data_IF_435170011830
#
_entry.id   IF_435170011830
#
_cell.length_a   1.000
_cell.length_b   1.000
_cell.length_c   1.000
_cell.angle_alpha   90.00
_cell.angle_beta   90.00
_cell.angle_gamma   90.00
#
_symmetry.space_group_name_H-M   'P 1'
#
loop_
_entity.id
_entity.type
_entity.pdbx_description
1 polymer ?
#
# COMPACT_ATOMS: atom_id res chain seq x y z
N UNK A 1 68.84 56.11 24.66
CA UNK A 1 68.70 57.42 23.13
C UNK A 1 66.98 56.28 23.24
N UNK A 2 66.00 57.83 22.65
CA UNK A 2 64.72 57.75 23.28
C UNK A 2 64.06 56.63 21.74
N UNK A 3 63.03 55.57 22.24
CA UNK A 3 62.03 55.12 21.57
C UNK A 3 60.47 55.81 21.58
N UNK A 4 59.81 56.48 20.94
CA UNK A 4 58.45 56.99 20.57
C UNK A 4 57.70 55.76 20.32
N UNK A 5 56.58 55.64 21.52
CA UNK A 5 55.31 54.80 20.91
C UNK A 5 54.49 55.92 19.99
N UNK A 6 53.88 55.19 18.87
CA UNK A 6 52.84 56.22 18.23
C UNK A 6 51.60 55.52 18.29
N UNK A 7 50.30 55.55 19.18
CA UNK A 7 49.25 55.25 19.42
C UNK A 7 48.23 55.83 18.08
N UNK A 8 47.87 54.27 17.55
CA UNK A 8 47.02 54.33 16.59
C UNK A 8 45.19 54.53 17.63
N UNK A 9 44.72 55.20 16.73
CA UNK A 9 43.31 55.48 17.63
C UNK A 9 42.27 54.56 16.10
N UNK A 10 41.92 53.70 16.37
CA UNK A 10 41.05 53.15 15.48
C UNK A 10 39.67 53.83 15.98
N UNK A 11 38.41 54.90 14.76
CA UNK A 11 37.91 55.04 14.62
C UNK A 11 36.65 54.06 14.14
N UNK A 12 35.95 53.63 15.08
CA UNK A 12 34.71 52.46 14.89
C UNK A 12 33.46 53.27 14.67
N UNK A 13 33.18 52.79 13.46
CA UNK A 13 32.09 53.64 12.69
C UNK A 13 31.15 52.53 12.73
N UNK A 14 30.27 52.79 13.40
CA UNK A 14 28.69 52.10 13.77
C UNK A 14 27.87 52.65 13.08
N UNK A 15 27.55 51.44 11.56
CA UNK A 15 26.73 51.80 11.09
C UNK A 15 25.32 51.43 11.18
N UNK A 16 24.48 52.17 11.59
CA UNK A 16 22.74 52.17 11.87
C UNK A 16 22.45 51.76 10.46
N UNK A 17 22.18 50.44 10.44
CA UNK A 17 21.10 49.85 9.59
C UNK A 17 19.99 50.19 9.98
N UNK A 18 18.91 50.96 9.68
CA UNK A 18 17.42 51.34 9.94
C UNK A 18 16.55 50.13 9.04
N UNK A 19 16.07 49.31 9.47
CA UNK A 19 15.22 48.25 8.96
C UNK A 19 13.83 49.12 8.79
N UNK A 20 13.66 49.78 7.79
CA UNK A 20 12.46 50.16 7.54
C UNK A 20 11.29 48.57 6.93
N UNK A 21 10.48 48.17 8.18
CA UNK A 21 9.57 47.57 8.21
C UNK A 21 8.60 47.89 6.98
N UNK A 22 8.30 47.10 5.72
CA UNK A 22 7.52 47.62 4.69
C UNK A 22 6.14 46.99 5.03
N UNK A 23 5.39 47.85 5.30
CA UNK A 23 3.91 47.76 5.58
C UNK A 23 3.58 46.28 4.99
N UNK A 24 3.01 45.15 5.84
CA UNK A 24 2.69 43.78 4.95
C UNK A 24 1.68 44.25 4.17
N UNK A 25 1.44 43.91 3.17
CA UNK A 25 0.49 44.01 2.05
C UNK A 25 -1.23 43.13 2.58
N UNK A 26 -1.79 43.58 3.01
CA UNK A 26 -2.97 42.90 3.22
C UNK A 26 -2.96 41.99 2.49
N UNK A 27 -2.92 40.59 3.24
CA UNK A 27 -3.82 39.26 2.47
C UNK A 27 -5.13 39.04 2.02
N UNK A 28 -5.08 39.41 0.40
CA UNK A 28 -5.91 39.31 0.01
C UNK A 28 -7.01 38.02 0.75
N UNK A 29 -7.57 38.35 1.61
CA UNK A 29 -8.82 37.03 2.18
C UNK A 29 -9.66 36.49 1.12
N UNK A 30 -9.10 35.53 0.90
CA UNK A 30 -10.29 34.50 -0.06
C UNK A 30 -11.28 34.63 0.16
N UNK A 31 -12.47 34.82 -0.48
CA UNK A 31 -13.37 34.52 -0.58
C UNK A 31 -14.11 33.30 0.28
N UNK A 32 -14.57 33.43 1.21
CA UNK A 32 -15.55 32.15 2.07
C UNK A 32 -15.57 30.93 0.72
N UNK A 33 -15.49 30.34 1.01
CA UNK A 33 -15.84 29.29 0.13
C UNK A 33 -17.24 28.81 0.43
N UNK A 34 -18.36 28.36 -0.19
CA UNK A 34 -19.38 28.20 0.49
C UNK A 34 -19.20 26.70 1.00
N UNK A 35 -19.08 25.98 1.86
CA UNK A 35 -19.13 24.35 2.36
C UNK A 35 -19.80 23.47 1.34
N UNK A 36 -19.34 22.51 1.47
CA UNK A 36 -20.19 21.38 0.06
C UNK A 36 -19.92 19.78 1.14
N UNK A 37 -21.10 19.56 1.16
CA UNK A 37 -21.13 17.75 1.39
C UNK A 37 -22.02 17.48 0.43
N UNK A 38 -21.70 16.93 -0.67
CA UNK A 38 -22.43 15.85 -1.58
C UNK A 38 -22.32 14.43 -1.75
N UNK A 39 -23.04 14.16 -1.91
CA UNK A 39 -23.19 12.53 -2.25
C UNK A 39 -23.99 12.16 -3.92
N UNK A 40 -23.37 11.23 -4.31
CA UNK A 40 -24.41 10.93 -5.78
C UNK A 40 -23.54 9.93 -5.98
N UNK A 41 -24.13 9.79 -7.69
CA UNK A 41 -23.44 8.65 -8.19
C UNK A 41 -22.80 9.38 -10.38
N UNK A 42 -21.93 8.57 -10.39
CA UNK A 42 -20.91 8.66 -11.68
C UNK A 42 -20.85 7.60 -12.27
N UNK A 43 -21.85 6.73 -13.41
CA UNK A 43 -21.60 5.96 -14.15
C UNK A 43 -21.56 4.62 -13.10
N UNK A 44 -23.02 4.81 -12.62
CA UNK A 44 -22.99 3.50 -11.35
C UNK A 44 -22.03 3.32 -10.07
N UNK A 45 -20.91 4.13 -10.12
CA UNK A 45 -20.13 4.54 -9.24
C UNK A 45 -20.43 5.48 -7.75
N UNK A 46 -21.28 5.19 -7.14
CA UNK A 46 -21.13 6.05 -5.47
C UNK A 46 -20.16 6.68 -5.10
N UNK A 47 -20.08 8.39 -5.01
CA UNK A 47 -19.51 8.92 -4.29
C UNK A 47 -19.76 10.23 -3.61
N UNK A 48 -18.65 10.73 -2.69
CA UNK A 48 -18.65 11.60 -2.03
C UNK A 48 -18.17 12.74 -2.20
N UNK A 49 -18.31 14.13 -1.76
CA UNK A 49 -17.27 15.53 -1.79
C UNK A 49 -17.61 16.07 -0.88
N UNK A 50 -16.56 16.58 0.18
CA UNK A 50 -16.59 17.85 1.17
C UNK A 50 -15.67 18.57 0.75
N UNK A 51 -16.03 19.84 0.46
CA UNK A 51 -15.27 21.30 0.59
C UNK A 51 -15.79 21.67 2.07
N UNK A 52 -14.51 22.27 2.87
CA UNK A 52 -14.67 23.24 3.61
C UNK A 52 -15.21 24.75 3.51
N UNK A 53 -15.07 25.67 4.66
CA UNK A 53 -15.04 27.39 3.77
C UNK A 53 -13.95 28.00 3.94
N UNK A 54 -12.75 26.77 4.39
CA UNK A 54 -11.34 27.28 4.44
C UNK A 54 -10.40 26.98 3.56
N UNK A 55 -11.23 26.26 2.27
CA UNK A 55 -10.84 25.30 1.09
C UNK A 55 -8.77 25.98 1.15
N UNK A 56 -7.96 25.63 0.74
CA UNK A 56 -6.89 26.13 0.44
C UNK A 56 -6.30 25.60 -0.88
N UNK A 57 -7.63 25.14 -1.82
CA UNK A 57 -7.32 25.03 -3.01
C UNK A 57 -7.12 23.32 -3.71
N UNK A 58 -6.45 23.15 -2.30
CA UNK A 58 -6.15 21.15 -2.46
C UNK A 58 -7.02 20.39 -2.62
N UNK A 59 -7.27 19.13 -3.46
CA UNK A 59 -8.32 18.31 -3.75
C UNK A 59 -7.43 17.21 -3.17
N UNK A 60 -8.18 16.26 -2.07
CA UNK A 60 -7.67 15.09 -1.95
C UNK A 60 -8.54 13.84 -2.21
N UNK A 61 -8.28 12.78 -3.35
CA UNK A 61 -9.14 12.23 -3.83
C UNK A 61 -8.58 10.46 -3.47
N UNK A 62 -9.27 9.95 -2.84
CA UNK A 62 -9.58 8.94 -1.79
C UNK A 62 -9.61 7.23 -2.58
N UNK A 63 -9.08 6.32 -3.29
CA UNK A 63 -9.14 5.16 -3.84
C UNK A 63 -9.32 3.80 -2.59
N UNK A 64 -10.29 3.61 -2.07
CA UNK A 64 -10.13 2.82 -1.29
C UNK A 64 -9.66 1.30 -1.51
N UNK A 65 -9.10 0.28 -0.88
CA UNK A 65 -8.66 -0.85 -0.53
C UNK A 65 -9.75 -1.97 -0.73
N UNK A 66 -9.46 -3.20 -0.81
CA UNK A 66 -10.26 -4.45 -1.54
C UNK A 66 -11.42 -4.25 -0.70
N UNK A 67 -12.68 -4.67 -0.88
CA UNK A 67 -13.82 -4.94 -0.56
C UNK A 67 -14.26 -6.26 -1.22
N UNK A 68 -14.95 -6.85 -0.52
CA UNK A 68 -15.30 -7.99 -0.96
C UNK A 68 -16.45 -7.95 -1.78
N UNK A 69 -16.71 -8.89 -2.94
CA UNK A 69 -17.78 -9.12 -3.89
C UNK A 69 -18.52 -9.73 -3.55
N UNK A 70 -20.47 -9.19 -3.16
CA UNK A 70 -21.17 -10.14 -2.72
C UNK A 70 -21.38 -10.99 -4.17
N UNK A 71 -21.46 -12.28 -3.86
CA UNK A 71 -21.10 -13.69 -5.39
C UNK A 71 -21.42 -14.76 -4.25
N UNK A 72 -21.83 -14.59 -3.11
CA UNK A 72 -22.52 -15.92 -2.73
C UNK A 72 -23.82 -15.04 -1.49
N UNK A 73 -24.71 -16.06 -1.68
CA UNK A 73 -26.05 -16.11 -1.14
C UNK A 73 -26.28 -15.45 0.19
N UNK A 74 -26.79 -13.98 0.06
CA UNK A 74 -26.64 -13.64 1.69
C UNK A 74 -26.10 -12.30 1.86
N UNK A 75 -24.88 -11.88 0.80
CA UNK A 75 -23.85 -10.88 0.88
C UNK A 75 -24.30 -9.95 0.26
N UNK A 76 -23.92 -8.38 0.44
CA UNK A 76 -24.09 -7.39 0.08
C UNK A 76 -22.91 -6.19 -0.01
N UNK A 77 -23.16 -5.99 -1.61
CA UNK A 77 -21.57 -5.20 -2.25
C UNK A 77 -21.80 -3.60 -1.12
N UNK A 78 -20.24 -3.45 -0.38
CA UNK A 78 -20.25 -2.37 0.13
C UNK A 78 -19.81 -1.01 -0.93
N UNK A 79 -20.94 -0.17 -1.20
CA UNK A 79 -21.41 1.06 -1.66
C UNK A 79 -21.36 1.96 -1.14
N UNK A 80 -19.81 2.24 0.04
CA UNK A 80 -19.81 3.38 0.73
C UNK A 80 -19.04 4.37 0.19
N UNK A 81 -19.14 5.27 -0.67
CA UNK A 81 -18.33 6.58 -1.17
C UNK A 81 -17.03 7.09 0.30
N UNK A 82 -16.20 6.09 0.45
CA UNK A 82 -15.48 6.84 1.79
C UNK A 82 -14.40 8.10 1.18
N UNK A 83 -14.28 8.76 1.79
CA UNK A 83 -13.56 10.20 1.07
C UNK A 83 -11.88 9.95 2.47
N UNK A 84 -12.06 9.18 2.80
CA UNK A 84 -10.75 9.02 3.76
C UNK A 84 -10.57 7.68 4.34
N UNK A 85 -9.27 6.88 4.15
CA UNK A 85 -9.29 5.54 5.15
C UNK A 85 -9.70 4.88 6.36
N UNK A 86 -9.96 6.32 6.92
CA UNK A 86 -10.81 6.15 8.27
C UNK A 86 -11.35 7.84 8.58
N UNK A 87 -12.81 7.71 8.89
CA UNK A 87 -13.50 8.59 8.84
C UNK A 87 -13.21 9.99 9.78
N UNK A 88 -12.43 8.58 11.39
CA UNK A 88 -11.89 10.01 12.22
C UNK A 88 -10.86 11.05 11.00
N UNK A 89 -10.44 10.91 10.25
CA UNK A 89 -8.91 11.58 9.66
C UNK A 89 -10.05 12.80 8.88
N UNK A 90 -11.61 12.74 8.34
CA UNK A 90 -12.17 13.39 7.47
C UNK A 90 -12.34 15.07 8.44
N UNK A 91 -12.91 15.49 9.76
CA UNK A 91 -12.41 16.63 10.44
C UNK A 91 -11.41 17.23 10.60
N UNK A 92 -9.85 16.52 10.89
CA UNK A 92 -8.88 17.27 10.86
C UNK A 92 -8.54 17.61 9.36
N UNK A 93 -8.18 16.72 8.52
CA UNK A 93 -8.17 17.24 7.28
C UNK A 93 -9.15 18.28 6.29
N UNK A 94 -10.20 18.41 7.19
CA UNK A 94 -11.42 19.69 6.30
C UNK A 94 -10.83 20.50 6.95
N UNK A 95 -10.43 20.38 8.76
CA UNK A 95 -9.71 21.86 9.67
C UNK A 95 -8.84 22.30 8.85
N UNK A 96 -7.70 21.69 8.22
CA UNK A 96 -6.42 22.10 7.59
C UNK A 96 -6.76 22.80 6.47
N UNK A 97 -8.07 22.90 5.61
CA UNK A 97 -8.48 23.14 4.58
C UNK A 97 -8.49 22.44 3.32
N UNK A 98 -8.31 21.17 3.31
CA UNK A 98 -8.36 20.32 2.43
C UNK A 98 -9.85 19.87 1.99
N UNK A 99 -10.30 19.88 0.62
CA UNK A 99 -11.11 19.05 0.02
C UNK A 99 -11.16 17.32 -0.22
N UNK A 100 -11.95 16.98 0.35
CA UNK A 100 -11.66 15.95 0.17
C UNK A 100 -13.28 15.05 -0.86
N UNK A 101 -12.45 14.18 -1.69
CA UNK A 101 -13.72 13.26 -2.44
C UNK A 101 -13.49 11.87 -2.56
N UNK A 102 -14.27 10.93 -2.87
CA UNK A 102 -13.96 9.85 -3.27
C UNK A 102 -15.12 8.89 -3.24
N UNK A 103 -14.59 7.33 -3.80
CA UNK A 103 -15.88 6.65 -4.46
C UNK A 103 -15.71 5.06 -4.10
N UNK A 104 -16.66 4.79 -4.43
CA UNK A 104 -16.97 3.38 -3.82
C UNK A 104 -16.90 2.41 -5.13
N UNK A 105 -15.89 2.73 -6.40
CA UNK A 105 -16.13 2.29 -7.40
C UNK A 105 -17.38 1.93 -8.06
N UNK A 106 -17.41 1.17 -9.00
CA UNK A 106 -18.45 0.79 -9.81
C UNK A 106 -19.05 -0.72 -8.84
N UNK A 107 -18.03 -1.52 -9.03
CA UNK A 107 -17.90 -2.75 -8.64
C UNK A 107 -17.31 -2.86 -7.33
N UNK A 108 -16.86 -3.88 -6.82
CA UNK A 108 -16.49 -4.57 -5.56
C UNK A 108 -15.30 -5.53 -6.27
N UNK A 109 -14.83 -6.56 -4.99
CA UNK A 109 -13.65 -7.37 -5.64
C UNK A 109 -12.24 -6.37 -6.49
N UNK A 110 -11.52 -7.37 -7.08
CA UNK A 110 -10.46 -6.95 -7.70
C UNK A 110 -10.94 -5.71 -8.82
N UNK A 111 -11.46 -5.14 -8.35
CA UNK A 111 -12.15 -3.47 -9.44
C UNK A 111 -10.90 -2.77 -9.66
N UNK A 112 -10.04 -2.96 -10.20
CA UNK A 112 -8.93 -2.16 -10.70
C UNK A 112 -8.81 -0.91 -11.69
N UNK A 113 -9.81 -1.62 -13.01
CA UNK A 113 -9.97 -1.17 -13.84
C UNK A 113 -10.99 0.16 -13.59
N UNK A 114 -12.32 -0.46 -12.86
CA UNK A 114 -13.01 0.73 -12.35
C UNK A 114 -12.40 1.30 -10.95
N UNK A 115 -11.43 1.24 -10.47
CA UNK A 115 -10.38 2.13 -9.42
C UNK A 115 -10.22 3.31 -10.29
N UNK A 116 -9.31 2.77 -11.42
CA UNK A 116 -8.64 3.76 -12.14
C UNK A 116 -9.54 4.73 -12.62
N UNK A 117 -10.50 4.49 -13.57
CA UNK A 117 -11.67 5.36 -13.84
C UNK A 117 -12.58 5.73 -13.02
N UNK A 118 -13.09 5.64 -12.53
CA UNK A 118 -14.21 6.13 -11.03
C UNK A 118 -13.46 7.33 -10.68
N UNK A 119 -11.99 7.10 -10.16
CA UNK A 119 -11.44 8.04 -9.89
C UNK A 119 -10.58 9.19 -9.92
N UNK A 120 -10.69 8.94 -11.58
CA UNK A 120 -10.22 9.98 -12.67
C UNK A 120 -11.51 10.66 -13.05
N UNK A 121 -12.38 9.81 -13.01
CA UNK A 121 -14.11 10.89 -13.03
C UNK A 121 -14.59 11.49 -12.15
N UNK A 122 -14.24 11.18 -11.15
CA UNK A 122 -14.57 12.09 -9.76
C UNK A 122 -13.68 13.34 -10.10
N UNK A 123 -12.39 12.87 -10.33
CA UNK A 123 -11.57 14.34 -10.33
C UNK A 123 -11.82 15.41 -11.11
N UNK A 124 -12.32 14.90 -12.01
CA UNK A 124 -12.93 15.65 -13.48
C UNK A 124 -14.05 16.35 -13.07
N UNK A 125 -14.66 15.37 -12.44
CA UNK A 125 -16.14 16.10 -12.31
C UNK A 125 -16.08 17.20 -11.28
N UNK A 126 -15.10 16.76 -10.30
CA UNK A 126 -15.12 17.91 -9.24
C UNK A 126 -14.39 19.07 -9.97
N UNK A 127 -13.51 19.12 -10.76
CA UNK A 127 -12.91 20.30 -11.37
C UNK A 127 -13.85 20.83 -12.38
N UNK A 128 -14.82 20.63 -12.86
CA UNK A 128 -15.79 20.93 -13.97
C UNK A 128 -17.09 21.22 -13.02
N UNK A 129 -17.68 20.72 -11.97
CA UNK A 129 -18.89 21.36 -11.66
C UNK A 129 -18.56 21.66 -10.16
N UNK A 130 -17.69 21.33 -9.76
CA UNK A 130 -17.62 21.81 -8.11
C UNK A 130 -16.61 23.35 -7.96
N UNK A 131 -15.70 22.73 -8.31
CA UNK A 131 -14.23 24.27 -8.35
C UNK A 131 -13.13 23.79 -9.06
N UNK A 132 -12.34 24.41 -9.18
CA UNK A 132 -11.26 24.40 -10.36
C UNK A 132 -10.22 24.13 -8.91
N UNK A 133 -9.60 22.35 -8.72
CA UNK A 133 -8.47 22.78 -7.60
C UNK A 133 -7.01 23.46 -7.56
N UNK A 134 -6.51 23.96 -7.47
CA UNK A 134 -4.81 24.37 -7.78
C UNK A 134 -4.00 22.95 -7.64
N UNK A 135 -4.26 22.11 -6.53
CA UNK A 135 -3.90 20.81 -6.67
C UNK A 135 -4.47 19.60 -6.54
N UNK A 136 -4.47 18.50 -7.21
CA UNK A 136 -5.42 17.37 -6.95
C UNK A 136 -4.27 16.31 -6.47
N UNK A 137 -4.10 15.92 -5.41
CA UNK A 137 -3.62 14.49 -4.97
C UNK A 137 -4.52 13.54 -4.67
N UNK A 138 -4.04 11.60 -5.50
CA UNK A 138 -4.28 10.82 -5.35
C UNK A 138 -3.98 10.09 -4.25
N UNK A 139 -5.00 9.93 -2.96
CA UNK A 139 -4.21 8.94 -2.16
C UNK A 139 -4.97 7.86 -2.05
N UNK A 140 -4.84 7.04 -1.62
CA UNK A 140 -5.18 5.45 -1.56
C UNK A 140 -4.76 4.02 -0.63
N UNK A 141 -5.18 3.45 -0.40
CA UNK A 141 -4.53 2.51 0.70
C UNK A 141 -4.82 0.95 0.13
N UNK A 142 -4.12 -0.03 -0.13
CA UNK A 142 -3.89 -1.56 0.07
C UNK A 142 -4.37 -1.78 -1.44
N UNK A 143 -4.96 -2.72 -2.17
CA UNK A 143 -5.98 -2.65 -3.64
C UNK A 143 -6.25 -0.91 -4.58
N UNK A 144 -6.24 -0.05 -3.51
CA UNK A 144 -6.61 1.39 -4.22
C UNK A 144 -5.54 1.80 -4.88
N UNK A 145 -4.13 1.19 -4.25
CA UNK A 145 -2.90 1.54 -4.42
C UNK A 145 -2.48 1.19 -5.87
N UNK A 146 -3.16 0.08 -6.27
CA UNK A 146 -2.53 -0.33 -7.94
C UNK A 146 -3.08 0.28 -8.71
N UNK A 147 -4.27 1.30 -8.51
CA UNK A 147 -5.40 2.10 -9.28
C UNK A 147 -4.39 3.26 -8.91
N UNK A 148 -3.93 4.00 -7.96
CA UNK A 148 -3.13 4.59 -7.85
C UNK A 148 -1.68 4.80 -8.82
N UNK A 149 -1.18 3.98 -8.51
CA UNK A 149 0.62 3.88 -9.20
C UNK A 149 0.30 3.77 -10.53
N UNK A 150 -0.57 3.34 -11.34
CA UNK A 150 -1.11 3.29 -12.66
C UNK A 150 -1.81 4.89 -13.00
N UNK A 151 -2.21 5.12 -12.06
CA UNK A 151 -2.92 6.45 -12.67
C UNK A 151 -1.97 7.62 -12.33
N UNK A 152 -0.56 7.55 -12.20
CA UNK A 152 0.33 8.42 -12.09
C UNK A 152 0.89 8.23 -13.09
N UNK A 153 1.38 7.11 -13.84
CA UNK A 153 1.88 6.74 -14.99
C UNK A 153 0.83 7.55 -16.37
N UNK A 154 -0.41 7.17 -16.14
CA UNK A 154 -1.86 7.04 -17.77
C UNK A 154 -1.82 8.57 -17.48
N UNK A 155 -2.32 9.29 -16.40
CA UNK A 155 -2.86 10.35 -16.15
C UNK A 155 -2.16 11.84 -16.17
N UNK A 156 -1.21 12.12 -16.86
CA UNK A 156 -0.58 13.32 -17.04
C UNK A 156 -1.84 14.39 -16.84
N UNK A 157 -1.38 15.46 -15.65
CA UNK A 157 -2.34 16.75 -15.15
C UNK A 157 -4.06 16.57 -15.04
N UNK A 158 -3.59 15.26 -14.53
CA UNK A 158 -4.80 14.61 -13.60
C UNK A 158 -4.68 14.94 -11.91
N UNK A 159 -3.51 14.44 -11.71
CA UNK A 159 -3.11 14.32 -10.35
C UNK A 159 -1.48 14.78 -10.39
N UNK A 160 -1.53 15.63 -9.76
CA UNK A 160 -0.12 16.51 -9.05
C UNK A 160 0.43 15.75 -8.19
N UNK A 161 -0.12 14.52 -8.03
CA UNK A 161 1.26 13.87 -6.92
C UNK A 161 0.05 12.57 -6.33
N UNK A 162 0.42 11.66 -5.32
CA UNK A 162 0.20 10.40 -4.70
C UNK A 162 0.55 10.44 -3.83
N UNK A 163 -0.42 9.64 -2.54
CA UNK A 163 0.17 9.12 -1.36
C UNK A 163 -0.40 7.62 -1.60
N UNK A 164 0.43 7.32 -1.44
CA UNK A 164 0.21 5.15 -1.03
C UNK A 164 0.23 4.64 -0.04
N UNK A 165 -0.79 4.28 0.85
CA UNK A 165 -0.53 3.95 2.09
C UNK A 165 -0.88 1.82 1.77
N UNK A 166 0.77 1.28 2.64
CA UNK A 166 0.25 -0.12 2.41
C UNK A 166 0.49 -0.57 1.27
N UNK A 167 1.17 -0.26 0.30
CA UNK A 167 1.06 0.22 -1.14
C UNK A 167 1.41 -1.65 -1.89
N UNK A 168 0.53 -2.26 -2.76
CA UNK A 168 1.18 -3.03 -3.97
C UNK A 168 1.99 -2.60 -4.87
N UNK A 169 3.29 -2.59 -4.24
CA UNK A 169 4.01 -1.74 -5.81
C UNK A 169 5.13 -2.88 -6.60
N UNK A 170 4.56 -4.57 -6.26
CA UNK A 170 4.52 -5.16 -7.03
C UNK A 170 3.71 -5.52 -8.28
N UNK A 171 3.07 -4.54 -8.06
CA UNK A 171 1.60 -5.07 -9.07
C UNK A 171 1.22 -5.99 -8.51
N UNK A 172 -0.24 -6.45 -9.16
CA UNK A 172 -0.77 -7.24 -9.19
C UNK A 172 -0.26 -8.75 -9.52
N UNK A 173 0.51 -9.13 -10.76
CA UNK A 173 1.41 -10.36 -10.80
C UNK A 173 2.22 -10.51 -10.31
N UNK A 174 3.08 -9.89 -9.39
CA UNK A 174 4.02 -9.81 -8.71
C UNK A 174 3.07 -10.25 -7.24
N UNK A 175 1.57 -9.72 -6.51
CA UNK A 175 1.97 -9.81 -5.17
C UNK A 175 1.42 -11.12 -5.50
N UNK A 176 0.51 -11.54 -6.45
CA UNK A 176 0.13 -12.94 -6.41
C UNK A 176 0.32 -14.09 -6.74
N UNK A 177 1.87 -14.02 -7.28
CA UNK A 177 2.77 -14.82 -7.51
C UNK A 177 3.93 -15.18 -5.83
N UNK A 178 3.90 -13.92 -5.10
CA UNK A 178 4.34 -13.84 -4.19
C UNK A 178 3.54 -14.53 -2.49
N UNK A 179 2.08 -14.65 -3.20
CA UNK A 179 1.20 -15.30 -2.38
C UNK A 179 0.87 -16.59 -2.80
N UNK A 180 1.63 -17.20 -3.40
CA UNK A 180 1.39 -18.75 -4.31
C UNK A 180 2.28 -19.90 -3.70
N UNK A 181 3.84 -19.17 -3.07
CA UNK A 181 4.54 -19.96 -1.51
C UNK A 181 3.57 -20.44 -0.68
N UNK A 182 3.00 -19.32 -0.17
CA UNK A 182 1.74 -19.81 1.37
C UNK A 182 1.05 -21.02 0.91
N UNK A 183 0.53 -20.75 -0.23
CA UNK A 183 -0.62 -21.74 -0.62
C UNK A 183 -0.29 -23.25 -0.77
N UNK A 184 1.04 -23.21 -1.40
CA UNK A 184 1.79 -24.85 -1.78
C UNK A 184 2.13 -25.04 -0.66
N UNK A 185 2.81 -24.44 0.31
CA UNK A 185 3.91 -24.55 1.49
C UNK A 185 2.50 -25.33 2.27
N UNK A 186 1.31 -25.09 2.41
CA UNK A 186 -0.06 -25.40 2.92
C UNK A 186 -0.13 -26.38 2.78
N UNK A 187 -0.44 -26.51 1.09
CA UNK A 187 -0.52 -28.01 0.82
C UNK A 187 0.67 -29.13 1.08
N UNK A 188 1.41 -28.55 0.93
CA UNK A 188 2.91 -29.36 1.31
C UNK A 188 2.39 -30.11 2.56
N UNK A 189 1.91 -29.12 4.00
CA UNK A 189 2.45 -29.29 4.97
C UNK A 189 1.02 -29.78 5.70
N UNK A 190 -0.10 -29.81 5.27
CA UNK A 190 -1.50 -30.10 5.98
C UNK A 190 -2.70 -30.56 4.87
N UNK A 191 -2.31 -30.15 3.24
CA UNK A 191 -2.59 -30.79 2.34
C UNK A 191 -4.03 -29.51 2.06
N UNK A 192 -4.31 -29.52 1.24
CA UNK A 192 -5.65 -28.74 0.63
C UNK A 192 -6.91 -29.56 -0.38
N UNK A 193 -7.72 -29.15 0.40
CA UNK A 193 -8.79 -30.22 -0.06
C UNK A 193 -8.85 -30.20 -1.35
N UNK A 194 -9.61 -31.37 -1.74
CA UNK A 194 -9.56 -31.25 -3.41
C UNK A 194 -10.85 -30.26 -3.59
N UNK A 195 -11.98 -30.01 -2.79
CA UNK A 195 -13.05 -29.44 -2.49
C UNK A 195 -12.76 -27.75 -3.17
N UNK A 196 -11.45 -27.05 -2.80
CA UNK A 196 -10.65 -26.18 -2.97
C UNK A 196 -10.28 -25.97 -4.29
N UNK A 197 -10.20 -26.90 -4.98
CA UNK A 197 -9.42 -26.73 -6.53
C UNK A 197 -8.12 -27.34 -6.07
N UNK A 198 -7.39 -26.24 -6.55
CA UNK A 198 -5.80 -26.67 -6.70
C UNK A 198 -4.81 -26.04 -6.50
N UNK A 199 -3.95 -25.94 -6.29
CA UNK A 199 -2.88 -25.07 -6.14
C UNK A 199 -2.87 -23.79 -7.17
N UNK A 200 -2.58 -24.49 -8.46
CA UNK A 200 -2.52 -23.52 -9.73
C UNK A 200 -4.29 -23.01 -9.65
N UNK A 201 -5.29 -23.84 -9.54
CA UNK A 201 -6.52 -23.00 -9.86
C UNK A 201 -7.37 -23.42 -8.52
N UNK A 202 -7.90 -22.35 -8.15
CA UNK A 202 -8.90 -22.22 -6.95
C UNK A 202 -10.52 -22.50 -7.35
N UNK A 203 -11.36 -23.39 -6.86
CA UNK A 203 -12.70 -23.54 -7.36
C UNK A 203 -13.23 -22.37 -7.35
N UNK A 204 -14.07 -21.90 -8.48
CA UNK A 204 -14.48 -20.69 -9.15
C UNK A 204 -15.41 -19.88 -7.94
N UNK A 205 -16.23 -20.69 -7.02
CA UNK A 205 -17.30 -20.60 -6.51
C UNK A 205 -17.00 -21.02 -4.93
N UNK A 206 -15.93 -21.07 -4.89
CA UNK A 206 -15.28 -21.48 -2.88
C UNK A 206 -15.61 -19.87 -2.41
N UNK A 207 -16.35 -20.78 -0.85
CA UNK A 207 -16.35 -19.65 -0.15
C UNK A 207 -15.72 -19.57 1.38
N UNK A 208 -15.29 -18.50 1.77
CA UNK A 208 -14.48 -18.75 2.36
C UNK A 208 -14.53 -19.06 4.03
N UNK A 209 -15.99 -18.13 4.44
CA UNK A 209 -16.57 -18.29 5.79
C UNK A 209 -16.65 -19.70 5.94
N UNK A 210 -17.61 -20.71 4.95
CA UNK A 210 -18.69 -21.85 5.44
C UNK A 210 -17.27 -23.04 5.02
N UNK A 211 -16.38 -22.98 3.71
CA UNK A 211 -15.54 -23.91 3.61
C UNK A 211 -14.03 -23.55 3.84
N UNK A 212 -13.32 -22.61 3.75
CA UNK A 212 -11.73 -22.32 4.30
C UNK A 212 -11.93 -22.44 5.57
N UNK A 213 -12.86 -21.75 6.02
CA UNK A 213 -12.16 -21.42 8.03
C UNK A 213 -12.93 -22.88 8.71
N UNK A 214 -14.04 -23.18 8.18
CA UNK A 214 -13.75 -24.35 8.91
C UNK A 214 -12.76 -25.39 8.85
N UNK A 215 -11.74 -25.77 7.93
CA UNK A 215 -10.78 -26.70 8.03
C UNK A 215 -9.81 -25.90 9.04
N UNK A 216 -9.48 -24.49 8.43
CA UNK A 216 -8.17 -23.90 8.75
C UNK A 216 -8.18 -23.39 9.93
N UNK A 217 -9.56 -22.80 10.61
CA UNK A 217 -9.59 -22.83 12.07
C UNK A 217 -9.18 -23.71 12.99
N UNK A 218 -9.82 -24.61 12.89
CA UNK A 218 -9.48 -26.28 14.29
C UNK A 218 -7.36 -26.25 14.00
N UNK A 219 -7.19 -25.92 12.89
CA UNK A 219 -5.58 -26.28 12.61
C UNK A 219 -4.82 -24.84 13.34
N UNK A 220 -5.28 -23.49 13.13
CA UNK A 220 -4.99 -22.07 13.46
C UNK A 220 -4.77 -22.65 14.98
N UNK A 221 -6.07 -23.26 15.84
CA UNK A 221 -6.10 -23.22 17.15
C UNK A 221 -5.44 -23.98 17.96
N UNK A 222 -4.97 -24.85 17.54
CA UNK A 222 -3.93 -26.37 17.59
C UNK A 222 -2.50 -25.75 17.92
N UNK A 223 -2.02 -25.33 19.14
CA UNK A 223 -0.42 -24.88 18.83
C UNK A 223 0.49 -25.98 18.54
N UNK A 224 0.45 -27.53 18.44
CA UNK A 224 1.33 -27.91 18.05
C UNK A 224 1.80 -27.85 16.49
N UNK A 225 0.68 -27.04 15.74
CA UNK A 225 0.87 -26.83 14.53
C UNK A 225 1.76 -25.64 14.11
N UNK A 226 1.54 -24.95 15.40
CA UNK A 226 2.56 -23.27 15.39
C UNK A 226 3.87 -23.73 14.68
N UNK A 227 5.18 -24.64 14.79
CA UNK A 227 6.04 -25.12 14.19
C UNK A 227 5.95 -25.38 12.60
N UNK A 228 4.76 -25.76 11.95
CA UNK A 228 4.19 -25.74 10.84
C UNK A 228 4.06 -24.55 9.87
N UNK A 229 2.94 -23.84 10.75
CA UNK A 229 2.83 -22.68 10.37
C UNK A 229 3.95 -21.13 10.23
N UNK A 230 4.81 -21.50 10.76
CA UNK A 230 6.32 -20.97 10.77
C UNK A 230 6.76 -21.04 9.94
N UNK A 231 7.34 -22.39 9.54
CA UNK A 231 7.40 -22.82 8.19
C UNK A 231 7.24 -22.23 6.88
N UNK A 232 5.35 -22.15 6.79
CA UNK A 232 4.83 -21.46 5.92
C UNK A 232 5.23 -20.06 5.67
N UNK A 233 5.09 -19.08 6.82
CA UNK A 233 5.70 -18.37 7.09
C UNK A 233 7.11 -17.50 5.89
N UNK A 234 8.25 -18.40 7.11
CA UNK A 234 9.08 -18.48 6.43
C UNK A 234 9.75 -18.66 5.18
N UNK A 235 9.03 -19.52 4.48
CA UNK A 235 9.27 -20.33 2.83
C UNK A 235 8.85 -19.14 2.11
N UNK A 236 7.45 -18.89 2.31
CA UNK A 236 6.79 -17.63 1.88
C UNK A 236 7.06 -16.52 1.68
N UNK A 237 8.18 -16.16 3.15
CA UNK A 237 8.78 -14.41 3.04
C UNK A 237 7.28 -13.78 3.63
N UNK A 238 6.38 -14.44 4.29
CA UNK A 238 4.91 -13.56 4.55
C UNK A 238 4.37 -14.25 6.26
N UNK A 239 4.57 -13.28 7.15
CA UNK A 239 5.23 -11.94 6.94
C UNK A 239 6.32 -11.61 7.70
N UNK A 240 7.52 -10.44 7.08
CA UNK A 240 8.13 -10.39 8.02
C UNK A 240 9.70 -11.21 7.91
N UNK A 241 9.73 -12.27 6.88
CA UNK A 241 11.22 -13.21 6.44
C UNK A 241 12.38 -11.68 6.49
N UNK A 242 13.14 -11.86 7.44
CA UNK A 242 14.06 -11.12 7.26
C UNK A 242 14.15 -9.40 8.14
N UNK A 243 13.22 -9.51 8.52
CA UNK A 243 12.74 -9.13 9.94
C UNK A 243 13.06 -8.85 11.49
N UNK A 244 13.68 -7.98 12.05
CA UNK A 244 14.11 -8.43 13.07
C UNK A 244 13.79 -7.48 14.56
N UNK A 245 12.99 -7.86 15.90
CA UNK A 245 12.35 -8.58 16.19
C UNK A 245 11.27 -9.75 14.93
N UNK A 246 11.12 -11.07 15.01
CA UNK A 246 9.93 -11.56 14.35
C UNK A 246 8.74 -11.06 14.90
N UNK A 247 7.34 -11.41 13.90
CA UNK A 247 6.40 -10.78 14.54
C UNK A 247 6.02 -11.93 15.46
N UNK A 248 5.18 -11.21 16.75
CA UNK A 248 4.61 -11.89 17.69
C UNK A 248 3.75 -12.47 17.28
N UNK A 249 3.92 -13.99 17.97
CA UNK A 249 2.59 -15.58 17.62
C UNK A 249 1.56 -15.27 17.63
N UNK A 250 0.92 -14.60 18.55
CA UNK A 250 -0.53 -13.94 19.16
C UNK A 250 -1.24 -13.45 17.40
N UNK A 251 -0.45 -12.87 16.41
CA UNK A 251 -1.12 -11.95 15.42
C UNK A 251 -1.36 -13.18 14.18
N UNK A 252 -0.66 -14.46 14.71
CA UNK A 252 -0.96 -15.38 13.13
C UNK A 252 -2.32 -15.97 12.88
N UNK A 253 -3.39 -16.60 13.50
CA UNK A 253 -4.16 -17.03 13.04
C UNK A 253 -4.70 -15.63 12.26
N UNK A 254 -5.05 -14.58 12.82
CA UNK A 254 -6.26 -13.69 12.18
C UNK A 254 -4.93 -13.03 10.64
N UNK A 255 -3.82 -13.13 10.80
CA UNK A 255 -3.24 -12.95 9.17
C UNK A 255 -3.40 -14.12 8.56
N UNK A 256 -3.45 -15.25 8.83
CA UNK A 256 -3.30 -16.68 8.37
C UNK A 256 -4.68 -16.63 7.41
N UNK A 257 -5.83 -16.66 8.24
CA UNK A 257 -7.18 -16.25 7.84
C UNK A 257 -7.29 -15.19 6.58
N UNK A 258 -6.39 -13.79 6.67
CA UNK A 258 -6.55 -13.17 5.79
C UNK A 258 -6.00 -13.24 4.74
N UNK A 259 -4.96 -14.10 4.63
CA UNK A 259 -3.90 -14.50 3.67
C UNK A 259 -4.84 -15.62 2.70
N UNK A 260 -5.27 -16.12 3.54
CA UNK A 260 -6.36 -17.67 2.84
C UNK A 260 -7.49 -17.08 2.53
N UNK A 261 -8.25 -15.74 2.69
CA UNK A 261 -9.05 -15.16 1.78
C UNK A 261 -9.27 -15.12 0.75
N UNK A 262 -7.82 -14.15 0.44
CA UNK A 262 -7.40 -13.70 -0.61
C UNK A 262 -7.17 -14.46 -1.35
N UNK A 263 -5.86 -16.23 -0.89
CA UNK A 263 -5.36 -17.08 -2.03
C UNK A 263 -6.25 -17.88 -2.19
N UNK A 264 -8.01 -18.01 -1.88
CA UNK A 264 -9.10 -18.79 -1.91
C UNK A 264 -9.77 -17.37 -2.84
N UNK A 265 -11.16 -17.23 -2.41
CA UNK A 265 -11.98 -16.62 -2.61
C UNK A 265 -11.88 -15.61 -3.77
N UNK A 266 -11.12 -14.38 -3.13
CA UNK A 266 -10.53 -13.37 -3.91
C UNK A 266 -9.80 -13.82 -4.96
N UNK A 267 -9.41 -14.35 -4.71
CA UNK A 267 -8.30 -15.46 -6.43
C UNK A 267 -9.50 -16.17 -7.23
N UNK A 268 -10.41 -16.82 -6.70
CA UNK A 268 -11.16 -17.74 -7.38
C UNK A 268 -12.35 -16.18 -8.33
N UNK A 269 -12.41 -15.02 -7.67
CA UNK A 269 -13.22 -14.02 -8.23
C UNK A 269 -12.40 -13.33 -9.02
N UNK A 270 -11.06 -12.87 -9.43
CA UNK A 270 -10.02 -12.56 -9.97
C UNK A 270 -9.68 -13.63 -11.31
N UNK A 271 -9.70 -14.82 -10.86
CA UNK A 271 -9.28 -15.70 -12.16
C UNK A 271 -10.94 -15.92 -12.80
N UNK A 272 -11.94 -15.85 -12.30
CA UNK A 272 -12.97 -15.50 -13.49
C UNK A 272 -12.94 -14.15 -14.17
N UNK A 273 -12.89 -12.94 -13.67
CA UNK A 273 -12.68 -12.03 -14.41
C UNK A 273 -11.82 -12.07 -15.63
N UNK A 274 -10.23 -12.91 -15.22
CA UNK A 274 -8.94 -13.22 -16.04
C UNK A 274 -9.41 -14.01 -17.30
N UNK A 275 -10.42 -15.15 -16.93
CA UNK A 275 -10.77 -15.93 -17.72
C UNK A 275 -9.76 -17.60 -17.41
N UNK A 276 -9.27 -17.57 -16.13
CA UNK A 276 -8.11 -18.85 -15.60
C UNK A 276 -7.40 -18.30 -14.97
N UNK A 277 -6.71 -19.38 -14.30
CA UNK A 277 -5.40 -19.12 -13.34
C UNK A 277 -4.33 -18.11 -13.88
N UNK A 278 -4.04 -17.43 -13.28
CA UNK A 278 -3.06 -16.55 -13.86
C UNK A 278 -1.67 -16.53 -12.73
N UNK A 279 -1.34 -16.95 -11.93
CA UNK A 279 -0.43 -17.24 -10.52
C UNK A 279 0.94 -18.32 -11.27
N UNK A 280 1.75 -18.37 -11.14
CA UNK A 280 2.79 -18.91 -11.47
C UNK A 280 4.25 -18.98 -10.27
N UNK A 281 4.79 -20.14 -10.71
CA UNK A 281 6.05 -20.12 -9.87
C UNK A 281 7.46 -20.86 -10.31
N UNK A 282 7.42 -20.80 -11.88
CA UNK A 282 8.28 -21.40 -12.64
C UNK A 282 9.87 -21.62 -12.40
N UNK A 283 10.18 -20.04 -11.72
CA UNK A 283 11.61 -19.38 -11.38
C UNK A 283 11.51 -19.26 -10.19
N UNK A 284 10.84 -20.29 -8.95
CA UNK A 284 10.56 -19.49 -8.13
C UNK A 284 11.99 -20.63 -7.64
N UNK A 285 12.53 -20.05 -6.19
CA UNK A 285 13.12 -20.96 -5.43
C UNK A 285 12.85 -21.44 -3.67
N UNK A 286 12.12 -22.35 -3.78
CA UNK A 286 12.16 -22.89 -2.26
C UNK A 286 13.05 -22.91 -1.36
N UNK A 287 13.72 -21.92 -0.36
CA UNK A 287 14.97 -22.41 0.43
C UNK A 287 14.61 -21.52 2.03
N UNK A 288 15.80 -22.20 2.99
CA UNK A 288 15.54 -21.36 4.04
C UNK A 288 16.86 -21.27 3.95
N UNK A 289 17.76 -20.23 4.70
CA UNK A 289 18.71 -19.94 5.53
C UNK A 289 18.86 -20.91 6.74
N UNK A 290 20.36 -20.80 6.89
CA UNK A 290 20.65 -22.01 8.16
C UNK A 290 20.05 -21.52 9.94
N UNK A 291 19.76 -20.13 9.90
CA UNK A 291 19.23 -19.61 10.82
C UNK A 291 17.85 -19.90 10.90
N UNK A 292 17.23 -19.66 9.94
CA UNK A 292 15.65 -19.94 9.90
C UNK A 292 15.59 -21.46 9.91
N UNK A 293 16.38 -22.56 9.56
CA UNK A 293 16.01 -23.59 10.21
C UNK A 293 16.83 -24.43 11.40
N UNK A 294 17.58 -23.59 11.33
CA UNK A 294 17.68 -23.53 13.35
C UNK A 294 16.41 -23.27 14.03
N UNK A 295 16.24 -22.14 13.89
CA UNK A 295 14.69 -21.92 14.56
C UNK A 295 13.62 -22.73 14.29
N UNK A 296 13.41 -23.24 13.41
CA UNK A 296 12.53 -24.23 13.07
C UNK A 296 12.77 -25.24 13.86
N UNK A 297 14.02 -25.75 14.39
CA UNK A 297 14.12 -27.00 14.91
C UNK A 297 14.23 -26.63 16.35
N UNK A 298 14.67 -25.58 16.54
CA UNK A 298 14.50 -25.26 17.91
C UNK A 298 12.65 -25.37 18.50
N UNK A 299 12.15 -24.93 17.57
CA UNK A 299 9.92 -25.32 17.51
C UNK A 299 9.62 -26.74 17.69
N UNK A 300 10.66 -27.76 17.47
CA UNK A 300 10.74 -28.90 17.70
C UNK A 300 10.27 -29.87 15.68
N UNK A 301 10.73 -28.95 14.90
CA UNK A 301 10.65 -29.57 13.55
C UNK A 301 11.66 -30.05 13.55
N UNK A 302 11.94 -32.03 13.05
CA UNK A 302 12.95 -32.54 12.60
C UNK A 302 13.71 -31.72 11.64
N UNK A 303 14.42 -31.13 11.12
CA UNK A 303 15.42 -30.62 9.91
C UNK A 303 15.41 -31.83 8.73
N UNK A 304 15.19 -33.00 8.95
CA UNK A 304 14.93 -33.60 7.88
C UNK A 304 13.20 -33.76 7.17
N UNK A 305 12.35 -33.09 8.26
CA UNK A 305 10.92 -32.61 7.65
C UNK A 305 11.24 -31.58 6.93
N UNK A 306 11.44 -30.57 7.29
CA UNK A 306 12.09 -29.40 6.83
C UNK A 306 12.67 -29.52 5.40
N UNK A 307 13.27 -30.33 5.23
CA UNK A 307 13.71 -30.63 3.74
C UNK A 307 13.32 -31.65 3.12
N UNK A 308 12.59 -32.37 3.45
CA UNK A 308 11.31 -32.95 2.91
C UNK A 308 9.90 -32.26 2.17
N UNK A 309 9.73 -30.93 2.64
CA UNK A 309 8.99 -30.10 2.47
C UNK A 309 9.27 -29.24 1.13
N UNK A 310 10.22 -28.84 1.89
CA UNK A 310 11.27 -28.18 0.53
C UNK A 310 11.52 -28.50 -0.50
N UNK A 311 11.66 -29.96 -0.60
CA UNK A 311 11.89 -30.83 -1.85
C UNK A 311 10.55 -30.67 -2.37
N UNK A 312 9.34 -31.24 -1.72
CA UNK A 312 8.17 -31.22 -2.15
C UNK A 312 7.76 -29.88 -3.06
N UNK A 313 8.35 -28.81 -2.31
CA UNK A 313 7.75 -27.48 -3.35
C UNK A 313 8.98 -27.55 -4.20
N UNK A 314 9.83 -27.33 -4.13
CA UNK A 314 10.47 -27.60 -5.34
C UNK A 314 10.43 -28.27 -6.25
N UNK A 315 9.98 -29.58 -6.31
CA UNK A 315 9.48 -30.39 -6.86
C UNK A 315 8.56 -29.98 -7.87
N UNK A 316 7.60 -29.01 -7.45
CA UNK A 316 6.25 -28.23 -7.75
C UNK A 316 6.52 -27.01 -8.67
N UNK A 317 7.39 -26.33 -8.86
CA UNK A 317 7.80 -25.44 -9.21
C UNK A 317 7.58 -25.62 -11.17
N UNK A 318 6.41 -25.88 -11.83
CA UNK A 318 5.81 -26.24 -12.55
C UNK A 318 4.12 -25.77 -12.26
N UNK A 319 3.81 -24.54 -11.52
CA UNK A 319 2.71 -24.00 -11.84
C UNK A 319 2.87 -23.10 -12.46
N UNK A 320 2.21 -23.07 -13.62
CA UNK A 320 2.27 -22.11 -15.01
C UNK A 320 0.77 -21.38 -14.95
N UNK A 321 0.61 -20.04 -15.45
CA UNK A 321 -0.23 -19.37 -15.72
C UNK A 321 -0.85 -19.57 -16.62
N UNK A 322 -2.17 -19.64 -17.10
CA UNK A 322 -2.64 -19.65 -18.72
C UNK A 322 -2.41 -17.97 -18.72
N UNK A 323 -1.59 -17.95 -20.30
CA UNK A 323 -0.97 -17.17 -20.88
C UNK A 323 -2.12 -15.82 -20.71
N UNK A 324 -3.05 -15.83 -21.24
CA UNK A 324 -4.05 -14.90 -21.50
C UNK A 324 -4.61 -14.61 -20.31
N UNK A 325 -4.99 -15.14 -18.80
CA UNK A 325 -5.60 -14.88 -17.82
C UNK A 325 -4.25 -13.76 -17.19
N UNK A 326 -2.83 -14.27 -17.29
CA UNK A 326 -2.08 -13.31 -16.94
C UNK A 326 -1.65 -12.27 -17.61
N UNK A 327 -1.90 -12.32 -18.51
CA UNK A 327 -2.14 -10.81 -19.93
C UNK A 327 -3.05 -9.81 -19.57
N UNK A 328 -4.35 -10.54 -18.67
CA UNK A 328 -5.33 -9.41 -18.52
C UNK A 328 -4.85 -9.24 -17.40
N UNK A 329 -4.66 -9.58 -16.03
CA UNK A 329 -3.49 -9.10 -14.68
C UNK A 329 -3.02 -7.97 -15.39
N UNK A 330 -1.89 -8.10 -15.90
CA UNK A 330 -0.66 -7.75 -16.21
C UNK A 330 -1.09 -6.40 -17.00
N UNK A 331 -2.08 -6.76 -17.58
CA UNK A 331 -1.88 -5.27 -18.30
C UNK A 331 -2.52 -4.21 -18.00
N UNK A 332 -3.83 -4.87 -16.80
CA UNK A 332 -4.73 -3.91 -16.01
C UNK A 332 -3.97 -3.45 -15.05
N UNK A 333 -3.01 -3.97 -13.84
CA UNK A 333 -2.61 -3.36 -13.04
C UNK A 333 -1.03 -3.59 -12.66
N UNK A 334 -0.20 -4.05 -13.62
CA UNK A 334 1.52 -3.88 -13.60
C UNK A 334 1.49 -2.70 -13.69
N UNK A 335 2.86 -2.14 -13.38
CA UNK A 335 3.70 -0.63 -13.70
C UNK A 335 4.63 -1.28 -14.87
N UNK A 336 5.28 0.58 -14.66
CA UNK A 336 6.53 0.07 -15.79
C UNK A 336 7.21 1.49 -15.38
N UNK A 337 7.02 2.27 -14.16
CA UNK A 337 7.57 3.30 -13.66
C UNK A 337 8.03 4.62 -14.30
N UNK A 338 7.19 4.60 -14.90
CA UNK A 338 7.11 5.78 -15.99
C UNK A 338 6.84 6.66 -15.41
N UNK A 339 6.12 7.29 -13.94
CA UNK A 339 5.69 8.13 -13.15
C UNK A 339 6.23 10.04 -13.72
N UNK A 340 5.58 10.60 -13.51
CA UNK A 340 5.74 12.22 -13.91
C UNK A 340 5.04 12.83 -13.14
N UNK A 341 5.14 12.75 -11.81
CA UNK A 341 4.83 13.11 -10.13
C UNK A 341 5.28 12.65 -9.61
N UNK A 342 4.95 13.45 -8.04
CA UNK A 342 5.69 12.54 -6.85
C UNK A 342 4.63 11.73 -6.43
N UNK A 343 5.02 10.57 -6.13
CA UNK A 343 4.81 9.63 -5.39
C UNK A 343 5.43 9.06 -3.77
N UNK A 344 5.03 9.47 -2.41
CA UNK A 344 5.20 9.36 -1.42
C UNK A 344 4.04 7.80 -1.29
N UNK A 345 4.73 7.19 -0.60
CA UNK A 345 4.43 5.60 0.45
C UNK A 345 4.77 5.79 1.52
N UNK A 346 3.39 5.05 1.78
CA UNK A 346 3.76 4.75 3.44
C UNK A 346 3.71 3.20 4.05
N UNK A 347 4.23 2.67 4.29
CA UNK A 347 4.21 1.13 4.60
C UNK A 347 4.44 0.76 6.06
N UNK A 348 3.88 -0.25 6.80
CA UNK A 348 4.32 -0.93 7.89
C UNK A 348 4.97 -1.95 7.97
N UNK A 349 6.37 -2.16 8.72
CA UNK A 349 7.48 -2.69 8.64
C UNK A 349 6.92 -4.43 8.61
N UNK A 350 6.12 -4.41 9.36
CA UNK A 350 5.47 -6.11 9.32
C UNK A 350 3.99 -6.01 8.60
N UNK A 351 3.96 -6.10 7.30
CA UNK A 351 2.55 -6.10 6.82
C UNK A 351 2.51 -7.46 6.56
N UNK A 352 1.61 -8.61 6.94
CA UNK A 352 1.11 -9.98 6.43
C UNK A 352 0.30 -9.77 5.56
N UNK A 353 -0.30 -9.10 4.51
CA UNK A 353 -1.29 -9.37 3.39
C UNK A 353 -0.40 -8.66 2.15
N UNK A 354 -0.05 -7.72 2.22
CA UNK A 354 1.11 -6.67 1.51
C UNK A 354 2.28 -6.59 2.04
N UNK A 355 2.84 -7.54 1.61
CA UNK A 355 4.57 -7.28 2.48
C UNK A 355 5.37 -6.44 1.65
N UNK A 356 6.41 -5.62 2.85
CA UNK A 356 6.64 -4.60 2.92
C UNK A 356 7.79 -4.63 1.82
N UNK A 357 8.27 -5.83 1.06
CA UNK A 357 9.44 -6.25 0.07
C UNK A 357 8.35 -5.48 -0.83
N UNK A 358 7.29 -5.11 -1.43
CA UNK A 358 6.16 -4.64 -2.56
C UNK A 358 6.91 -3.11 -2.31
N UNK A 359 7.32 -2.76 -1.58
CA UNK A 359 8.09 -0.83 -1.65
C UNK A 359 9.63 -1.03 -2.29
N UNK A 360 10.52 -2.32 -1.94
CA UNK A 360 11.65 -2.72 -2.73
C UNK A 360 11.43 -2.73 -4.05
N UNK A 361 10.62 -3.88 -4.21
CA UNK A 361 10.01 -3.91 -6.11
C UNK A 361 9.65 -2.68 -6.44
N UNK A 362 8.53 -1.97 -6.05
CA UNK A 362 8.70 -0.60 -6.54
C UNK A 362 9.32 0.46 -6.74
N UNK A 363 11.02 0.60 -5.68
CA UNK A 363 11.99 1.10 -5.88
C UNK A 363 12.45 0.66 -7.05
N UNK A 364 12.86 0.10 -7.40
CA UNK A 364 13.57 -0.74 -8.03
C UNK A 364 12.82 -0.81 -9.81
N UNK A 365 11.57 -0.74 -9.77
CA UNK A 365 10.64 -0.63 -10.43
C UNK A 365 11.08 1.29 -11.14
N UNK A 366 11.01 1.90 -10.40
CA UNK A 366 10.97 3.46 -10.45
C UNK A 366 12.80 3.77 -10.79
N UNK A 367 13.28 3.16 -9.94
CA UNK A 367 14.83 3.11 -10.68
C UNK A 367 15.06 2.99 -12.21
N UNK A 368 14.38 1.30 -12.92
CA UNK A 368 14.94 1.33 -13.91
C UNK A 368 14.04 2.33 -15.24
N UNK A 369 13.46 3.26 -14.20
CA UNK A 369 12.81 4.03 -15.45
C UNK A 369 13.19 6.18 -15.17
N UNK A 370 14.41 5.55 -14.38
CA UNK A 370 15.52 6.79 -14.06
C UNK A 370 14.18 8.28 -13.67
N UNK A 371 13.29 7.45 -12.48
CA UNK A 371 12.00 8.49 -11.94
C UNK A 371 12.62 8.47 -10.06
N UNK A 372 13.55 7.85 -9.70
CA UNK A 372 13.68 8.18 -8.15
C UNK A 372 13.47 9.42 -7.68
N UNK A 373 13.76 10.62 -8.16
CA UNK A 373 13.58 11.50 -7.89
C UNK A 373 12.20 12.48 -7.55
N UNK A 374 11.26 11.50 -8.33
CA UNK A 374 10.15 11.43 -7.84
C UNK A 374 9.06 10.33 -7.04
N UNK A 375 10.00 9.55 -6.77
CA UNK A 375 9.62 8.55 -5.38
C UNK A 375 10.43 9.06 -3.66
N UNK A 376 9.35 9.14 -3.15
CA UNK A 376 9.71 9.31 -1.30
C UNK A 376 8.70 7.79 -0.61
N UNK A 377 9.99 7.20 0.07
CA UNK A 377 9.32 5.92 0.88
C UNK A 377 9.78 6.13 2.51
N UNK A 378 8.29 5.58 2.87
CA UNK A 378 8.81 6.12 4.44
C UNK A 378 8.05 4.88 5.01
N UNK A 379 8.15 4.26 6.58
CA UNK A 379 8.17 3.06 7.42
C UNK A 379 7.53 3.41 8.72
N UNK A 380 6.40 2.47 9.00
CA UNK A 380 6.44 2.53 10.19
C UNK A 380 6.79 1.31 11.17
N UNK A 381 7.17 1.29 12.49
CA UNK A 381 7.52 -0.07 13.46
C UNK A 381 6.11 -0.73 13.05
N UNK A 382 4.93 -0.39 13.13
CA UNK A 382 3.72 -1.30 13.47
C UNK A 382 3.51 -2.74 12.52
N UNK A 383 2.59 -3.58 13.50
CA UNK A 383 2.48 -5.03 12.62
C UNK A 383 1.28 -4.60 12.34
N UNK A 384 0.74 -5.03 11.16
CA UNK A 384 -0.45 -5.79 10.49
C UNK A 384 -0.53 -4.53 9.52
N UNK A 385 -1.65 -4.97 8.07
CA UNK A 385 -1.87 -4.26 7.13
C UNK A 385 -2.12 -3.05 7.21
N UNK A 386 -2.09 -2.05 6.63
CA UNK A 386 -2.52 -0.45 7.00
C UNK A 386 -2.82 0.31 8.25
N UNK A 387 -1.49 -0.65 9.25
CA UNK A 387 -2.26 -0.31 10.70
C UNK A 387 -1.15 1.30 11.02
N UNK A 388 -1.88 2.12 10.34
CA UNK A 388 -1.29 3.52 10.70
C UNK A 388 -1.94 4.39 11.47
N UNK A 389 -1.36 5.12 12.50
CA UNK A 389 -1.88 6.03 13.42
C UNK A 389 -2.66 7.31 12.72
N UNK A 390 -3.63 8.03 13.10
CA UNK A 390 -4.25 8.98 12.64
C UNK A 390 -3.35 10.25 12.54
N UNK A 391 -2.24 10.82 13.82
CA UNK A 391 -1.23 11.31 13.11
C UNK A 391 -0.11 10.97 12.39
N UNK A 392 0.20 9.67 12.15
CA UNK A 392 1.09 9.38 10.97
C UNK A 392 0.57 9.47 9.33
N UNK A 393 -0.91 9.32 9.30
CA UNK A 393 -1.63 9.73 8.09
C UNK A 393 -1.42 10.91 7.81
N UNK A 394 -1.74 12.10 8.73
CA UNK A 394 -1.81 13.33 8.64
C UNK A 394 -0.58 13.94 8.12
N UNK A 395 0.21 13.58 9.02
CA UNK A 395 1.83 13.87 8.23
C UNK A 395 2.48 13.39 7.09
N UNK A 396 2.08 11.99 6.58
CA UNK A 396 2.10 12.03 5.14
C UNK A 396 1.42 12.69 4.12
N UNK A 397 0.30 13.13 4.34
CA UNK A 397 -0.52 13.83 3.78
C UNK A 397 -0.26 15.11 3.62
N UNK A 398 0.69 15.70 4.98
CA UNK A 398 1.18 17.13 4.79
C UNK A 398 2.69 17.32 4.05
N UNK A 399 3.06 15.77 3.96
CA UNK A 399 4.38 16.11 3.22
C UNK A 399 4.69 16.19 2.19
N UNK A 400 3.28 15.34 1.49
CA UNK A 400 3.10 15.10 -0.15
C UNK A 400 2.49 16.49 -0.71
N UNK A 401 1.72 17.02 0.02
CA UNK A 401 1.02 18.27 -0.42
C UNK A 401 2.03 19.44 -0.08
N UNK A 402 2.84 19.46 0.52
CA UNK A 402 4.31 20.22 0.57
C UNK A 402 4.63 20.38 -0.30
N UNK A 403 5.34 18.83 -0.57
CA UNK A 403 5.94 18.45 -2.09
C UNK A 403 5.38 18.65 -3.25
N UNK A 404 4.22 18.18 -3.17
CA UNK A 404 3.49 18.84 -4.68
C UNK A 404 3.27 20.38 -4.82
N UNK A 405 2.99 21.10 -3.74
CA UNK A 405 3.21 22.87 -3.82
C UNK A 405 4.31 23.08 -3.90
N UNK A 406 5.89 22.95 -3.72
CA UNK A 406 6.73 23.36 -3.51
C UNK A 406 7.70 22.93 -4.80
N UNK A 407 7.63 21.72 -4.98
CA UNK A 407 8.56 20.73 -5.78
C UNK A 407 9.73 20.08 -4.73
N UNK A 408 9.51 20.71 -3.69
CA UNK A 408 10.87 20.05 -2.57
C UNK A 408 10.44 18.70 -2.28
N UNK A 409 11.17 17.70 -2.48
CA UNK A 409 11.44 16.37 -1.96
C UNK A 409 11.38 16.64 -0.70
N UNK A 410 10.42 15.46 0.24
CA UNK A 410 10.73 14.73 1.56
C UNK A 410 11.86 14.65 1.84
N UNK A 411 12.02 14.93 3.36
CA UNK A 411 13.43 14.16 3.74
C UNK A 411 12.97 13.37 4.83
N UNK A 412 13.51 12.58 5.58
CA UNK A 412 13.51 11.80 7.00
C UNK A 412 12.91 12.60 8.19
N UNK A 413 13.41 13.93 7.87
CA UNK A 413 12.99 15.00 8.83
C UNK A 413 11.34 15.55 8.95
N UNK A 414 10.70 14.73 8.20
CA UNK A 414 9.36 15.26 8.35
C UNK A 414 8.84 14.19 9.19
N UNK A 415 9.33 12.79 9.24
CA UNK A 415 9.00 11.66 9.51
C UNK A 415 9.51 11.03 10.91
N UNK A 416 9.04 12.32 12.54
CA UNK A 416 10.23 11.66 13.22
C UNK A 416 9.37 10.33 14.02
N UNK A 417 10.46 10.01 14.62
CA UNK A 417 10.17 8.37 15.61
C UNK A 417 9.43 8.66 16.43
N UNK A 418 9.23 10.05 17.08
CA UNK A 418 8.43 9.49 18.07
C UNK A 418 6.78 9.78 17.96
N UNK A 419 6.29 9.90 16.26
CA UNK A 419 5.22 9.16 15.99
C UNK A 419 5.12 7.77 15.48
N UNK A 420 6.45 7.00 15.88
CA UNK A 420 6.64 5.68 15.58
C UNK A 420 7.10 5.48 13.47
N UNK A 421 7.40 6.35 13.10
CA UNK A 421 8.24 6.89 11.82
C UNK A 421 9.50 5.59 11.88
N UNK A 422 10.01 4.79 11.25
CA UNK A 422 11.23 4.31 11.24
C UNK A 422 12.23 4.49 9.83
N UNK A 423 12.94 6.10 10.08
CA UNK A 423 13.54 6.27 8.75
C UNK A 423 14.98 5.49 8.58
N UNK A 424 15.59 4.38 9.07
CA UNK A 424 16.14 3.57 8.89
C UNK A 424 16.13 2.50 8.58
N UNK A 425 14.62 1.93 8.63
CA UNK A 425 14.54 0.92 7.47
C UNK A 425 14.53 0.19 6.32
N UNK A 426 15.15 -0.49 5.66
CA UNK A 426 15.48 -0.50 4.78
C UNK A 426 14.68 -1.97 4.56
N UNK A 427 13.20 -1.89 3.13
CA UNK A 427 12.68 -3.07 3.09
C UNK A 427 12.99 -4.21 2.39
N UNK A 428 13.06 -5.69 2.78
CA UNK A 428 13.80 -6.93 2.36
C UNK A 428 13.05 -6.94 0.67
N UNK A 429 14.11 -7.38 -0.34
CA UNK A 429 13.68 -7.48 -1.66
C UNK A 429 12.91 -8.59 -1.64
N UNK A 430 11.89 -8.00 -2.83
CA UNK A 430 10.52 -9.24 -2.99
C UNK A 430 11.30 -10.21 -3.34
N UNK A 431 10.79 -11.51 -2.81
CA UNK A 431 10.83 -12.70 -3.21
C UNK A 431 10.44 -13.07 -4.73
N UNK A 432 11.41 -13.13 -5.82
CA UNK A 432 11.22 -13.23 -7.02
C UNK A 432 10.16 -14.89 -7.01
N UNK A 433 9.20 -15.00 -7.63
CA UNK A 433 8.85 -16.44 -8.14
C UNK A 433 9.33 -16.93 -9.37
#
# INVERSE_FOLDING_TARGET
MKSTARTLIALSAVLLVSLTLLPASPSTSARPFAPIDLAGELHGAPFRIRVPENWNGTLLVFAHGYRDKADHPGEVDNRNADIAPNAALEAPLLAQGFALAGTAFKDNGWAIEDSVQDTKTLAIYFRTHIAKPTHTILWAASLGTIGAFKSMEQFNGTFDGALCLCGVGAGATGIWDNGLPVYLAYDVVFGVPPAWGTVREVRNDINFDTEVVAKLGPELANPANFPAFEFIRLVAGNPGRGITPPPPPAFYPGWVLTDFFFLTEARAELQRHAGGPFVQNLNHNYSLTTAELTYLTGLGLAPRVVEGWLAQMNARRNIAAVQKARNYVRNNTDYNGKIRNPVLTLHTAIDPLVVVSNEAAYAELIASANKEDLLFQTYTNANGHCNFTGPQILTAVGAIDLWVRTGVRPTNAQFPAALGFNSAFVPPPLLQP
#
